data_IF_181429785406
#
_entry.id   IF_181429785406
#
_cell.length_a   1.000
_cell.length_b   1.000
_cell.length_c   1.000
_cell.angle_alpha   90.00
_cell.angle_beta   90.00
_cell.angle_gamma   90.00
#
_symmetry.space_group_name_H-M   'P 1'
#
loop_
_entity.id
_entity.type
_entity.pdbx_description
1 polymer ?
#
# COMPACT_ATOMS: atom_id res chain seq x y z
N UNK A 1 3.05 -4.79 -3.39
CA UNK A 1 3.55 -5.91 -2.48
C UNK A 1 1.99 -6.36 -1.72
N UNK A 2 1.93 -7.76 -2.11
CA UNK A 2 0.69 -8.45 -1.55
C UNK A 2 0.71 -8.67 -0.35
N UNK A 3 -0.96 -7.68 0.11
CA UNK A 3 -0.74 -8.01 2.11
C UNK A 3 -2.30 -8.58 2.34
N UNK A 4 -1.92 -9.17 3.70
CA UNK A 4 -3.15 -9.76 4.28
C UNK A 4 -4.14 -8.11 4.61
N UNK A 5 -5.27 -7.96 4.54
CA UNK A 5 -6.30 -7.53 5.20
C UNK A 5 -5.89 -6.51 6.86
N UNK A 6 -5.46 -7.45 6.89
CA UNK A 6 -5.52 -6.93 8.96
C UNK A 6 -3.85 -6.52 8.78
N UNK A 7 -2.74 -6.59 7.90
CA UNK A 7 -1.61 -6.02 7.88
C UNK A 7 -1.88 -4.45 7.89
N UNK A 8 -2.25 -3.68 8.33
CA UNK A 8 -2.10 -2.36 7.93
C UNK A 8 -1.43 -1.33 8.38
N UNK A 9 -0.26 -1.77 9.26
CA UNK A 9 1.05 -1.77 9.39
C UNK A 9 2.05 -0.73 7.86
N UNK A 10 1.61 -1.81 7.09
CA UNK A 10 2.53 -1.34 5.80
C UNK A 10 2.14 0.50 5.30
N UNK A 11 1.12 0.69 5.99
CA UNK A 11 0.48 1.90 5.46
C UNK A 11 0.95 3.23 6.54
N UNK A 12 1.74 2.79 7.83
CA UNK A 12 2.27 3.65 8.30
C UNK A 12 3.37 4.93 7.67
N UNK A 13 3.03 6.28 8.63
CA UNK A 13 3.72 6.90 8.20
C UNK A 13 5.33 7.16 8.31
N UNK A 14 6.13 7.18 6.96
CA UNK A 14 7.68 7.17 7.21
C UNK A 14 8.26 8.42 7.72
N UNK A 15 9.07 8.73 8.71
CA UNK A 15 9.25 10.01 9.40
C UNK A 15 10.09 10.28 7.91
N UNK A 16 9.92 11.86 7.52
CA UNK A 16 10.70 12.67 6.20
C UNK A 16 10.43 12.29 5.21
N UNK A 17 9.23 11.45 5.14
CA UNK A 17 9.28 10.44 3.49
C UNK A 17 7.66 11.38 2.87
N UNK A 18 7.21 12.00 2.01
CA UNK A 18 6.11 12.13 1.45
C UNK A 18 5.49 10.32 0.83
N UNK A 19 4.79 9.62 0.99
CA UNK A 19 4.23 8.54 0.59
C UNK A 19 3.05 8.87 0.01
N UNK A 20 2.23 8.00 -1.27
CA UNK A 20 1.26 7.70 -1.59
C UNK A 20 0.77 6.75 -1.72
N UNK A 21 0.06 5.89 -1.47
CA UNK A 21 -0.51 4.46 -1.69
C UNK A 21 -2.02 4.24 -2.29
N UNK A 22 -1.43 3.73 -3.40
CA UNK A 22 -2.90 3.12 -4.14
C UNK A 22 -3.30 1.32 -3.45
N UNK A 23 -4.44 1.26 -2.98
CA UNK A 23 -4.97 -0.06 -2.46
C UNK A 23 -6.07 -0.57 -3.24
N UNK A 24 -5.63 -1.84 -3.67
CA UNK A 24 -7.53 -2.61 -4.09
C UNK A 24 -7.02 -4.10 -3.68
N UNK A 25 -8.19 -4.41 -3.69
CA UNK A 25 -8.77 -6.06 -3.05
C UNK A 25 -7.76 -6.55 -4.48
N UNK A 26 -7.05 -7.98 -3.91
CA UNK A 26 -5.82 -8.88 -4.93
C UNK A 26 -6.34 -10.26 -4.06
N UNK A 27 -6.40 -11.09 -5.06
CA UNK A 27 -6.41 -11.56 -6.71
C UNK A 27 -7.75 -11.12 -7.25
N UNK A 28 -8.05 -10.75 -8.61
CA UNK A 28 -8.93 -10.88 -9.11
C UNK A 28 -10.57 -11.66 -8.87
N UNK A 29 -11.68 -11.28 -8.49
CA UNK A 29 -12.58 -12.07 -7.90
C UNK A 29 -12.57 -12.60 -6.96
N UNK A 30 -11.63 -12.43 -5.78
CA UNK A 30 -10.98 -12.20 -4.50
C UNK A 30 -10.87 -11.49 -3.76
N UNK A 31 -10.60 -11.31 -3.02
CA UNK A 31 -10.87 -10.36 -1.64
C UNK A 31 -9.72 -10.95 -0.39
N UNK A 32 -9.19 -11.97 -0.17
CA UNK A 32 -8.50 -12.46 0.56
C UNK A 32 -7.22 -11.59 0.93
N UNK A 33 -6.75 -11.31 -0.16
CA UNK A 33 -5.44 -9.96 0.18
C UNK A 33 -5.38 -9.02 -0.77
N UNK A 34 -4.71 -7.61 -0.31
CA UNK A 34 -4.45 -6.15 -0.83
C UNK A 34 -3.34 -6.72 -2.08
N UNK A 35 -3.71 -5.78 -3.07
CA UNK A 35 -2.34 -5.25 -3.80
C UNK A 35 -2.22 -3.71 -3.27
N UNK A 36 -1.12 -3.05 -2.79
CA UNK A 36 -0.55 -2.40 -2.17
C UNK A 36 0.97 -1.65 -3.13
N UNK A 37 0.41 -0.27 -4.05
CA UNK A 37 1.87 -0.26 -4.46
C UNK A 37 2.03 1.81 -3.87
N UNK A 38 3.51 1.89 -3.59
CA UNK A 38 3.79 2.93 -3.05
C UNK A 38 4.67 3.66 -3.77
N UNK A 39 4.26 4.71 -3.66
CA UNK A 39 5.02 6.38 -4.90
C UNK A 39 5.33 6.80 -3.61
N UNK A 40 6.94 7.24 -4.14
CA UNK A 40 7.85 8.59 -2.80
C UNK A 40 7.46 10.02 -3.55
N UNK A 41 7.68 10.89 -3.22
CA UNK A 41 7.41 12.01 -4.08
C UNK A 41 9.28 12.76 -3.90
N UNK A 42 8.93 13.27 -4.90
CA UNK A 42 10.55 13.43 -5.67
C UNK A 42 10.01 14.98 -5.73
N UNK A 43 11.20 15.72 -5.23
CA UNK A 43 11.26 17.01 -5.83
C UNK A 43 12.36 17.25 -6.70
N UNK A 44 11.67 18.18 -7.66
CA UNK A 44 13.00 18.69 -8.80
C UNK A 44 13.60 20.17 -8.05
#
# INVERSE_FOLDING_TARGET
MIVTPENVDILNRQKGMTLLSLVTCYPERSNQFRLVVQAKQIYD
#
